data_IF_907322179166
#
_entry.id   IF_907322179166
#
_cell.length_a   1.000
_cell.length_b   1.000
_cell.length_c   1.000
_cell.angle_alpha   90.00
_cell.angle_beta   90.00
_cell.angle_gamma   90.00
#
_symmetry.space_group_name_H-M   'P 1'
#
loop_
_entity.id
_entity.type
_entity.pdbx_description
1 polymer ?
#
# COMPACT_ATOMS: atom_id res chain seq x y z
N UNK A 1 10.61 -3.83 1.21
CA UNK A 1 9.07 -4.25 0.81
C UNK A 1 8.14 -3.34 1.33
N UNK A 2 8.31 -3.58 2.45
CA UNK A 2 7.42 -2.74 3.43
C UNK A 2 7.24 -0.73 3.40
N UNK A 3 8.53 -0.72 3.60
CA UNK A 3 8.30 0.73 3.25
C UNK A 3 7.60 1.15 2.08
N UNK A 4 7.82 0.41 1.04
CA UNK A 4 7.71 0.74 -0.78
C UNK A 4 5.69 0.97 -0.51
N UNK A 5 5.49 -0.40 0.08
CA UNK A 5 4.10 -0.27 0.03
C UNK A 5 3.10 0.48 0.90
N UNK A 6 3.78 1.16 1.79
CA UNK A 6 3.20 1.90 3.24
C UNK A 6 3.35 3.32 2.24
N UNK A 7 4.30 3.79 1.82
CA UNK A 7 4.66 4.60 1.18
C UNK A 7 3.90 5.29 -0.53
N UNK A 8 3.75 4.04 -0.85
CA UNK A 8 3.09 4.08 -2.14
C UNK A 8 1.32 4.01 -1.77
N UNK A 9 0.81 3.30 -0.43
CA UNK A 9 -0.11 3.68 -0.45
C UNK A 9 -0.82 5.21 0.13
N UNK A 10 0.65 5.52 0.92
CA UNK A 10 0.24 7.25 1.58
C UNK A 10 -0.07 8.18 0.01
N UNK A 11 0.54 7.93 -0.96
CA UNK A 11 0.80 8.57 -1.89
C UNK A 11 -0.70 8.44 -2.69
N UNK A 12 -1.23 7.50 -2.62
CA UNK A 12 -2.16 6.86 -3.73
C UNK A 12 -3.22 7.51 -2.64
N UNK A 13 -3.29 7.24 -1.34
CA UNK A 13 -4.34 8.17 -0.89
C UNK A 13 -4.74 9.98 -0.93
N UNK A 14 -3.87 10.56 -0.91
CA UNK A 14 -2.79 11.63 -1.28
C UNK A 14 -3.73 12.31 -2.50
N UNK A 15 -3.33 11.49 -3.47
CA UNK A 15 -3.56 11.74 -5.04
C UNK A 15 -5.25 11.05 -5.20
N UNK A 16 -5.93 10.56 -4.28
CA UNK A 16 -7.76 10.51 -4.42
C UNK A 16 -8.30 11.43 -3.90
N UNK A 17 -7.24 12.23 -2.43
CA UNK A 17 -7.93 13.46 -2.00
C UNK A 17 -7.97 14.30 -3.19
N UNK A 18 -6.73 15.10 -3.82
CA UNK A 18 -6.79 16.00 -4.81
C UNK A 18 -7.84 15.62 -5.97
N UNK A 19 -7.82 14.17 -6.47
CA UNK A 19 -8.59 13.85 -7.58
C UNK A 19 -10.36 14.34 -6.82
N UNK A 20 -11.04 13.88 -5.84
CA UNK A 20 -11.87 13.98 -5.05
C UNK A 20 -12.36 15.86 -4.75
N UNK A 21 -11.18 16.68 -4.95
CA UNK A 21 -11.69 18.37 -4.99
C UNK A 21 -11.75 18.77 -6.36
N UNK A 22 -10.69 18.35 -7.17
CA UNK A 22 -10.98 18.51 -8.72
C UNK A 22 -12.80 18.10 -9.05
N UNK A 23 -12.74 16.82 -8.77
CA UNK A 23 -14.35 16.41 -9.45
C UNK A 23 -15.41 17.48 -8.65
N UNK A 24 -15.36 17.74 -7.57
CA UNK A 24 -16.24 18.55 -6.51
C UNK A 24 -16.65 19.77 -7.10
N UNK A 25 -15.04 20.36 -7.86
CA UNK A 25 -14.83 21.49 -8.30
C UNK A 25 -15.84 21.64 -9.67
N UNK A 26 -15.53 20.58 -10.64
CA UNK A 26 -16.14 20.27 -12.01
C UNK A 26 -14.61 20.47 -12.84
N UNK A 27 -13.62 20.96 -12.21
CA UNK A 27 -12.22 20.82 -12.96
C UNK A 27 -11.22 19.69 -13.33
N UNK A 28 -11.57 19.75 -14.59
CA UNK A 28 -10.41 18.31 -15.06
C UNK A 28 -11.48 17.47 -15.75
N UNK A 29 -10.28 16.02 -16.31
CA UNK A 29 -11.59 14.79 -16.73
C UNK A 29 -11.83 14.38 -15.85
N UNK A 30 -13.25 14.16 -15.28
CA UNK A 30 -14.03 13.37 -14.60
C UNK A 30 -13.63 11.64 -14.74
N UNK A 31 -13.53 11.35 -15.65
CA UNK A 31 -12.92 9.78 -16.08
C UNK A 31 -12.12 9.19 -15.21
N UNK A 32 -10.95 10.00 -15.71
CA UNK A 32 -9.95 10.04 -15.03
C UNK A 32 -9.66 10.14 -14.10
N UNK A 33 -10.23 11.14 -13.31
CA UNK A 33 -10.18 11.58 -11.68
C UNK A 33 -11.26 10.12 -10.77
N UNK A 34 -11.98 10.35 -11.34
CA UNK A 34 -12.92 8.61 -11.10
C UNK A 34 -11.88 7.59 -11.06
N UNK A 35 -10.95 7.47 -11.93
CA UNK A 35 -10.28 6.85 -11.73
C UNK A 35 -9.12 6.42 -10.87
N UNK A 36 -9.04 7.07 -11.00
CA UNK A 36 -7.64 7.78 -9.60
C UNK A 36 -8.11 7.85 -8.52
N UNK A 37 -9.35 7.80 -8.08
CA UNK A 37 -9.51 7.35 -6.79
C UNK A 37 -10.17 6.01 -6.25
N UNK A 38 -10.52 5.19 -7.64
CA UNK A 38 -10.49 3.89 -7.70
C UNK A 38 -9.24 3.13 -7.78
N UNK A 39 -7.92 3.50 -7.90
CA UNK A 39 -6.99 3.24 -8.02
C UNK A 39 -6.46 3.26 -6.55
N UNK A 40 -6.49 3.97 -6.29
CA UNK A 40 -6.53 4.65 -4.54
C UNK A 40 -6.80 3.38 -3.67
N UNK A 41 -8.36 3.11 -4.23
CA UNK A 41 -8.90 2.26 -3.04
C UNK A 41 -8.77 0.29 -3.40
N UNK A 42 -8.34 0.61 -4.51
CA UNK A 42 -7.44 -1.12 -5.06
C UNK A 42 -6.53 -0.87 -4.29
N UNK A 43 -5.62 -0.25 -4.31
CA UNK A 43 -4.88 -0.30 -3.46
C UNK A 43 -4.31 -0.30 -2.24
N UNK A 44 -4.98 0.14 -1.17
CA UNK A 44 -5.68 0.48 -0.18
C UNK A 44 -6.15 -1.49 0.58
N UNK A 45 -6.98 -1.72 -0.55
CA UNK A 45 -7.67 -2.66 -0.52
C UNK A 45 -7.22 -4.44 -0.68
N UNK A 46 -5.50 -4.02 -1.65
CA UNK A 46 -4.78 -5.26 -2.25
C UNK A 46 -3.85 -5.14 -1.65
N UNK A 47 -2.80 -4.40 -1.74
CA UNK A 47 -1.53 -4.29 -1.66
C UNK A 47 -1.60 -3.60 -0.26
N UNK A 48 -2.24 -2.42 0.24
CA UNK A 48 -1.69 -2.19 1.30
C UNK A 48 -1.97 -3.25 2.75
N UNK A 49 -2.40 -3.83 2.11
CA UNK A 49 -3.10 -5.08 3.14
C UNK A 49 -1.98 -6.15 4.18
N UNK A 50 -0.78 -5.97 2.52
CA UNK A 50 0.46 -7.08 3.12
C UNK A 50 1.06 -6.19 4.07
N UNK A 51 0.83 -4.88 4.46
CA UNK A 51 1.80 -4.37 5.04
C UNK A 51 1.98 -4.97 6.55
N UNK A 52 1.06 -4.70 7.05
CA UNK A 52 0.78 -6.08 8.73
C UNK A 52 2.19 -7.08 8.20
N UNK A 53 1.49 -7.96 7.58
CA UNK A 53 2.32 -8.99 7.34
C UNK A 53 3.66 -8.87 7.37
N UNK A 54 3.99 -7.93 6.70
CA UNK A 54 5.69 -7.13 6.46
C UNK A 54 6.05 -6.89 7.39
N UNK A 55 4.81 -6.30 8.38
CA UNK A 55 6.01 -6.04 9.82
C UNK A 55 6.31 -7.15 10.53
N UNK A 56 5.03 -8.10 10.85
CA UNK A 56 5.66 -9.04 11.71
C UNK A 56 6.74 -9.95 11.00
N UNK A 57 6.85 -10.15 10.16
CA UNK A 57 7.88 -11.03 9.38
C UNK A 57 8.92 -10.22 9.25
N UNK A 58 9.10 -8.74 9.97
CA UNK A 58 10.34 -8.26 10.15
C UNK A 58 11.12 -8.26 11.37
N UNK A 59 10.10 -7.95 12.02
CA UNK A 59 9.80 -7.54 14.15
C UNK A 59 9.85 -8.98 14.84
N UNK A 60 9.03 -10.38 14.21
CA UNK A 60 9.04 -11.36 14.77
C UNK A 60 9.85 -12.70 14.43
N UNK A 61 10.58 -12.61 12.95
CA UNK A 61 10.94 -13.41 11.88
C UNK A 61 12.04 -14.68 12.88
N UNK A 62 12.99 -13.82 13.86
CA UNK A 62 14.24 -14.17 13.79
C UNK A 62 14.15 -15.51 15.10
N UNK A 63 13.61 -16.04 15.85
CA UNK A 63 13.15 -17.64 16.48
C UNK A 63 13.26 -18.22 15.66
N UNK A 64 12.39 -18.30 14.43
CA UNK A 64 12.19 -19.01 13.40
C UNK A 64 13.81 -19.44 12.49
N UNK A 65 14.23 -18.80 12.58
CA UNK A 65 15.91 -18.65 11.42
C UNK A 65 16.55 -19.36 12.40
N UNK A 66 16.30 -18.34 13.51
CA UNK A 66 17.96 -19.18 14.99
C UNK A 66 17.30 -20.91 15.23
N UNK A 67 16.35 -20.91 14.79
CA UNK A 67 15.43 -22.56 15.61
C UNK A 67 16.28 -24.04 13.88
N UNK A 68 16.70 -23.16 12.68
CA UNK A 68 17.31 -24.19 11.76
C UNK A 68 18.57 -24.03 11.91
N UNK A 69 19.01 -25.54 11.61
CA UNK A 69 20.36 -25.96 11.69
C UNK A 69 21.60 -25.42 11.15
N UNK A 70 23.03 -25.26 10.85
CA UNK A 70 23.49 -24.89 10.00
C UNK A 70 23.27 -26.03 8.93
N UNK A 71 23.09 -26.70 8.94
CA UNK A 71 22.91 -28.40 8.07
C UNK A 71 22.04 -27.85 7.06
N UNK A 72 20.96 -27.44 7.31
CA UNK A 72 19.95 -27.10 6.76
C UNK A 72 19.71 -26.34 5.51
N UNK A 73 20.50 -25.81 4.99
CA UNK A 73 20.75 -24.67 3.74
C UNK A 73 22.18 -25.15 3.28
#
# INVERSE_FOLDING_TARGET
>A
KLAGVVLSGWQMARAALAADELLKAGDGDAEFLASKIATARFHADHLLTQAGALLAAATEGAAGVLAMPETAF
#
